data_IF_728395993932
#
_entry.id   IF_728395993932
#
_cell.length_a   1.000
_cell.length_b   1.000
_cell.length_c   1.000
_cell.angle_alpha   90.00
_cell.angle_beta   90.00
_cell.angle_gamma   90.00
#
_symmetry.space_group_name_H-M   'P 1'
#
loop_
_entity.id
_entity.type
_entity.pdbx_description
1 polymer ?
#
# COMPACT_ATOMS: atom_id res chain seq x y z
N UNK A 1 5.89 -13.45 -9.27
CA UNK A 1 5.39 -12.75 -10.01
C UNK A 1 6.52 -11.96 -10.87
N UNK A 2 6.92 -11.45 -11.87
CA UNK A 2 7.68 -10.94 -13.46
C UNK A 2 6.64 -10.11 -14.34
N UNK A 3 6.82 -8.98 -14.36
CA UNK A 3 6.10 -8.27 -15.48
C UNK A 3 7.28 -7.16 -16.23
N UNK A 4 7.20 -6.35 -17.15
CA UNK A 4 7.86 -5.69 -18.03
C UNK A 4 7.03 -4.76 -18.33
N UNK A 5 7.78 -3.47 -18.14
CA UNK A 5 7.17 -1.87 -18.59
C UNK A 5 8.26 -1.71 -19.47
N UNK A 6 7.60 -0.32 -20.27
CA UNK A 6 8.57 -0.20 -21.79
C UNK A 6 8.37 -1.17 -23.21
N UNK A 7 9.65 -0.69 -23.86
CA UNK A 7 9.24 -1.46 -25.38
C UNK A 7 10.79 -1.36 -25.61
N UNK A 8 10.99 -2.43 -26.30
CA UNK A 8 12.27 -2.66 -27.23
C UNK A 8 13.73 -2.04 -25.90
N UNK A 9 14.52 -1.35 -26.06
CA UNK A 9 15.86 -1.22 -25.21
C UNK A 9 15.85 -0.48 -23.90
N UNK A 10 14.35 0.52 -24.09
CA UNK A 10 14.01 0.79 -22.69
C UNK A 10 12.92 -0.03 -21.70
N UNK A 11 13.11 -1.24 -21.89
CA UNK A 11 12.25 -1.81 -21.41
C UNK A 11 12.52 -2.06 -20.00
N UNK A 12 11.86 -2.57 -18.53
CA UNK A 12 11.90 -2.62 -17.71
C UNK A 12 11.60 -3.61 -16.81
N UNK A 13 11.75 -4.68 -16.39
CA UNK A 13 11.56 -6.02 -16.09
C UNK A 13 11.49 -5.68 -14.35
N UNK A 14 10.51 -5.82 -13.57
CA UNK A 14 10.06 -5.60 -12.23
C UNK A 14 9.98 -7.29 -11.73
N UNK A 15 10.46 -7.29 -10.83
CA UNK A 15 10.06 -8.93 -10.37
C UNK A 15 9.98 -8.57 -8.83
N UNK A 16 8.51 -9.86 -8.52
CA UNK A 16 7.78 -9.44 -6.93
C UNK A 16 7.89 -11.09 -6.29
N UNK A 17 7.74 -11.35 -5.48
CA UNK A 17 7.03 -12.08 -4.17
C UNK A 17 6.64 -11.70 -3.56
N UNK A 18 5.60 -12.24 -3.51
CA UNK A 18 4.61 -12.13 -2.53
C UNK A 18 3.85 -13.63 -1.94
N UNK A 19 2.98 -13.07 -0.55
CA UNK A 19 2.55 -13.88 0.16
C UNK A 19 1.07 -13.65 0.25
N UNK A 20 0.20 -14.40 0.63
CA UNK A 20 -1.39 -13.76 0.27
C UNK A 20 -2.20 -14.57 1.77
N UNK A 21 -2.76 -13.52 2.30
CA UNK A 21 -3.41 -14.17 3.29
C UNK A 21 -5.05 -14.01 3.37
N UNK A 22 -5.91 -14.62 3.26
CA UNK A 22 -7.37 -14.61 3.59
C UNK A 22 -7.61 -13.98 4.58
N UNK A 23 -8.45 -12.64 4.78
CA UNK A 23 -9.02 -11.92 5.78
C UNK A 23 -10.50 -12.31 6.02
N UNK A 24 -11.30 -12.41 7.25
CA UNK A 24 -12.35 -12.83 7.29
C UNK A 24 -13.84 -12.18 6.69
N UNK A 25 -13.06 -10.80 6.45
CA UNK A 25 -14.24 -10.07 5.75
C UNK A 25 -13.22 -9.14 5.33
N UNK A 26 -14.10 -8.25 3.74
CA UNK A 26 -13.66 -7.20 2.78
C UNK A 26 -13.34 -6.12 4.34
N UNK A 27 -11.97 -5.35 3.98
CA UNK A 27 -11.51 -4.09 4.29
C UNK A 27 -11.15 -2.88 3.39
N UNK A 28 -11.39 -1.87 3.87
CA UNK A 28 -10.91 -0.67 3.33
C UNK A 28 -9.32 -1.13 2.89
N UNK A 29 -8.96 -0.62 1.46
CA UNK A 29 -8.04 -0.76 0.58
C UNK A 29 -6.52 -0.16 1.51
N UNK A 30 -5.84 -0.50 2.36
CA UNK A 30 -4.69 -0.30 3.53
C UNK A 30 -3.63 -0.72 3.01
N UNK A 31 -2.42 0.23 2.49
CA UNK A 31 -0.85 -0.06 2.42
C UNK A 31 -0.07 0.52 3.27
N UNK A 32 0.72 -0.24 3.67
CA UNK A 32 1.66 -0.02 4.27
C UNK A 32 2.98 0.16 3.54
N UNK A 33 3.59 0.97 3.38
CA UNK A 33 5.12 0.85 2.65
C UNK A 33 6.31 0.50 3.50
N UNK A 34 6.90 0.15 3.80
CA UNK A 34 7.92 0.01 4.19
C UNK A 34 9.33 0.54 3.77
N UNK A 35 9.34 1.55 5.23
CA UNK A 35 10.48 2.58 4.65
C UNK A 35 11.63 2.09 4.49
N UNK A 36 11.78 0.80 4.85
CA UNK A 36 13.63 -0.34 5.28
C UNK A 36 13.80 -0.73 3.72
N UNK A 37 13.01 -0.97 2.89
CA UNK A 37 12.88 -1.49 1.52
C UNK A 37 12.83 -0.19 0.60
N UNK A 38 12.48 0.60 0.72
CA UNK A 38 12.83 2.08 -0.18
C UNK A 38 13.91 2.21 -0.95
N UNK A 39 13.78 2.42 -2.00
CA UNK A 39 15.31 3.37 -2.98
C UNK A 39 15.88 4.20 -2.25
N UNK A 40 16.75 4.53 -2.79
CA UNK A 40 17.86 6.28 -2.50
C UNK A 40 16.62 7.23 -2.72
N UNK A 41 16.13 7.15 -4.38
CA UNK A 41 14.94 8.07 -4.51
C UNK A 41 13.46 7.61 -4.46
N UNK A 42 13.06 7.44 -3.08
CA UNK A 42 11.65 7.29 -2.63
C UNK A 42 11.18 5.60 -2.80
N UNK A 43 10.13 5.52 -2.14
CA UNK A 43 9.37 4.10 -2.88
C UNK A 43 9.95 3.27 -3.75
N UNK A 44 9.54 1.99 -3.53
CA UNK A 44 9.78 0.69 -4.27
C UNK A 44 8.30 0.47 -4.73
N UNK A 45 7.38 1.27 -4.34
CA UNK A 45 6.46 0.95 -4.90
C UNK A 45 6.12 1.28 -6.43
N UNK A 46 5.04 -0.19 -7.09
CA UNK A 46 5.15 0.43 -8.50
C UNK A 46 4.23 1.60 -9.17
N UNK A 47 3.43 1.59 -8.23
CA UNK A 47 2.78 3.50 -8.15
C UNK A 47 2.91 4.55 -7.07
N UNK A 48 2.49 5.53 -7.96
CA UNK A 48 2.51 6.77 -6.40
C UNK A 48 1.15 6.74 -6.22
N UNK A 49 0.77 6.69 -4.58
CA UNK A 49 -0.60 7.74 -4.17
C UNK A 49 -0.62 8.82 -3.55
N UNK A 50 -2.03 9.43 -3.84
CA UNK A 50 -2.20 10.57 -3.84
C UNK A 50 -1.59 11.56 -1.83
N UNK A 51 -0.84 12.50 -1.58
CA UNK A 51 -0.81 13.00 -0.48
C UNK A 51 -1.73 13.07 0.65
N UNK A 52 -3.14 13.19 -0.26
CA UNK A 52 -4.41 13.20 0.34
C UNK A 52 -4.43 12.29 1.21
N UNK A 53 -3.92 10.85 0.90
CA UNK A 53 -3.97 9.47 1.19
C UNK A 53 -3.44 9.22 2.40
N UNK A 54 -2.42 9.87 2.57
CA UNK A 54 -1.18 9.66 3.75
C UNK A 54 -1.68 9.77 4.65
N UNK A 55 -1.63 8.39 5.61
CA UNK A 55 -1.87 8.70 7.44
C UNK A 55 -1.14 8.67 7.91
N UNK A 56 -0.31 9.52 8.97
CA UNK A 56 -0.05 9.29 10.20
C UNK A 56 -0.64 8.43 11.31
N UNK A 57 0.58 7.42 12.17
CA UNK A 57 0.10 6.56 13.12
C UNK A 57 0.49 6.64 14.27
N UNK A 58 1.42 7.94 14.59
CA UNK A 58 2.56 8.29 15.18
C UNK A 58 3.32 7.78 15.50
N UNK A 59 4.75 8.01 15.79
CA UNK A 59 6.07 7.51 16.26
C UNK A 59 5.66 6.09 17.28
N UNK A 60 6.66 4.98 17.01
CA UNK A 60 7.30 4.74 16.23
C UNK A 60 6.94 4.20 14.76
N UNK A 61 5.83 4.08 14.42
CA UNK A 61 4.84 3.98 13.72
C UNK A 61 5.73 4.14 12.16
N UNK A 62 5.10 5.64 12.24
CA UNK A 62 5.84 6.47 11.25
C UNK A 62 6.82 6.23 10.65
N UNK A 63 7.99 5.90 11.26
CA UNK A 63 9.66 5.67 10.90
C UNK A 63 9.80 4.15 10.14
N UNK A 64 8.73 3.54 10.36
CA UNK A 64 9.03 2.04 9.96
C UNK A 64 8.28 2.07 8.81
N UNK A 65 6.96 2.52 8.88
CA UNK A 65 6.09 2.48 7.71
C UNK A 65 5.56 3.83 7.22
N UNK A 66 4.94 3.80 5.60
CA UNK A 66 3.79 4.97 5.53
C UNK A 66 2.76 5.05 4.89
N UNK A 67 1.58 4.37 5.29
CA UNK A 67 0.68 4.58 5.96
C UNK A 67 -0.18 5.30 4.77
N UNK A 68 -0.99 4.40 3.90
CA UNK A 68 -2.04 5.26 3.23
C UNK A 68 -3.34 4.35 3.14
N UNK A 69 -4.04 5.22 2.86
CA UNK A 69 -5.96 4.58 3.18
C UNK A 69 -6.42 5.69 2.25
N UNK A 70 -7.90 5.41 1.80
CA UNK A 70 -8.65 5.95 0.93
C UNK A 70 -8.97 7.14 1.90
N UNK A 71 -9.50 8.27 0.92
CA UNK A 71 -9.99 10.17 1.75
C UNK A 71 -11.34 9.64 2.36
N UNK A 72 -10.89 9.94 3.34
CA UNK A 72 -12.53 9.40 4.65
C UNK A 72 -12.04 8.45 5.63
N UNK A 73 -11.14 7.14 5.21
CA UNK A 73 -11.10 6.24 6.03
C UNK A 73 -9.82 6.48 6.98
N UNK A 74 -9.38 7.36 7.23
CA UNK A 74 -8.23 7.39 8.57
C UNK A 74 -8.50 7.06 9.95
N UNK A 75 -10.09 7.31 10.01
CA UNK A 75 -10.75 6.49 11.52
C UNK A 75 -10.20 5.12 11.46
N UNK A 76 -10.93 4.34 10.17
CA UNK A 76 -10.99 2.71 9.87
C UNK A 76 -9.81 2.91 9.71
N UNK A 77 -8.51 3.26 9.58
CA UNK A 77 -7.37 2.93 9.18
C UNK A 77 -6.75 2.46 11.15
N UNK A 78 -7.09 3.39 11.79
CA UNK A 78 -7.05 3.71 13.30
C UNK A 78 -7.22 2.24 13.52
N UNK A 79 -8.63 2.09 13.58
CA UNK A 79 -9.65 1.07 14.24
C UNK A 79 -9.31 -0.43 13.57
N UNK A 80 -8.23 -0.16 12.52
CA UNK A 80 -8.22 -1.76 11.49
C UNK A 80 -6.43 -2.15 12.49
N UNK A 81 -5.49 -1.28 12.71
CA UNK A 81 -4.67 -0.99 13.39
C UNK A 81 -4.26 -0.61 14.64
N UNK A 82 -4.98 -1.29 15.30
CA UNK A 82 -5.11 -0.76 16.57
C UNK A 82 -3.48 -1.41 17.33
N UNK A 83 -2.84 -0.43 18.90
CA UNK A 83 -1.52 -1.10 19.07
C UNK A 83 -0.67 -2.29 18.97
N UNK A 84 -2.06 -3.23 19.37
CA UNK A 84 -1.49 -4.71 19.19
C UNK A 84 -1.19 -5.01 17.52
N UNK A 85 -1.78 -4.91 16.96
CA UNK A 85 -1.91 -4.87 15.21
C UNK A 85 -0.48 -4.33 15.21
N UNK A 86 -0.10 -2.70 15.21
CA UNK A 86 0.78 -2.24 14.98
C UNK A 86 2.64 -2.57 15.59
N UNK A 87 2.11 -3.35 16.93
CA UNK A 87 3.36 -3.70 17.33
C UNK A 87 3.62 -5.40 16.70
N UNK A 88 2.75 -6.30 16.11
CA UNK A 88 3.00 -7.14 15.72
C UNK A 88 3.48 -7.05 14.15
N UNK A 89 3.14 -5.56 13.66
CA UNK A 89 3.62 -4.91 11.99
C UNK A 89 5.37 -4.66 12.72
N UNK A 90 5.44 -4.01 13.65
CA UNK A 90 6.80 -3.82 13.94
C UNK A 90 8.17 -4.77 14.40
N UNK A 91 7.29 -5.74 14.86
CA UNK A 91 8.14 -6.75 15.10
C UNK A 91 8.08 -8.24 14.21
N UNK A 92 7.64 -7.68 13.09
CA UNK A 92 7.61 -8.38 11.68
C UNK A 92 8.70 -7.73 10.42
N UNK A 93 9.59 -8.94 9.90
CA UNK A 93 11.02 -8.65 8.97
C UNK A 93 10.22 -6.51 7.76
N UNK A 94 10.43 -5.76 7.96
CA UNK A 94 10.34 -4.54 7.39
C UNK A 94 10.93 -4.91 6.26
N UNK A 95 10.87 -6.22 5.51
CA UNK A 95 11.37 -6.33 3.88
C UNK A 95 9.93 -6.35 3.06
N UNK A 96 9.16 -6.20 3.96
CA UNK A 96 7.70 -6.74 3.01
C UNK A 96 7.16 -5.33 2.87
N UNK A 97 6.06 -4.47 1.91
CA UNK A 97 5.06 -4.05 1.72
C UNK A 97 4.01 -4.89 2.25
N UNK A 98 3.07 -4.48 2.75
CA UNK A 98 1.73 -4.63 3.45
C UNK A 98 0.30 -4.12 2.49
N UNK A 99 -0.09 -4.81 2.18
CA UNK A 99 -1.68 -4.05 1.29
C UNK A 99 -3.08 -5.47 2.02
N UNK A 100 -3.50 -4.35 2.31
CA UNK A 100 -5.14 -4.92 2.39
C UNK A 100 -5.77 -4.78 1.59
N UNK A 101 -6.21 -5.06 1.09
CA UNK A 101 -7.41 -5.16 -0.29
C UNK A 101 -8.47 -6.31 -0.41
N UNK A 102 -9.60 -5.75 -0.38
CA UNK A 102 -10.91 -6.63 0.01
C UNK A 102 -10.63 -7.72 1.06
N UNK A 103 -10.54 -8.81 0.90
CA UNK A 103 -10.81 -9.78 2.42
C UNK A 103 -9.38 -10.56 1.91
N UNK A 104 -8.01 -9.95 1.13
CA UNK A 104 -7.18 -9.74 1.31
C UNK A 104 -5.97 -9.06 2.10
N UNK A 105 -5.16 -10.47 2.66
CA UNK A 105 -3.59 -9.18 2.81
C UNK A 105 -2.88 -10.41 2.25
N UNK A 106 -2.05 -8.95 1.73
CA UNK A 106 -0.62 -9.44 0.70
C UNK A 106 0.56 -8.75 1.42
N UNK A 107 2.09 -9.26 1.51
CA UNK A 107 3.13 -9.15 1.88
C UNK A 107 3.48 -9.53 0.39
N UNK A 108 4.24 -8.53 0.04
CA UNK A 108 5.13 -8.30 -1.25
C UNK A 108 6.97 -7.41 -1.01
N UNK A 109 7.61 -7.79 -1.51
CA UNK A 109 8.64 -7.08 -1.70
C UNK A 109 9.26 -7.55 -3.45
N UNK A 110 10.75 -6.74 -3.79
CA UNK A 110 11.29 -7.14 -4.51
C UNK A 110 12.45 -7.67 -4.63
N UNK A 111 12.69 -8.22 -3.22
CA UNK A 111 13.76 -9.56 -2.84
C UNK A 111 13.38 -10.46 -3.60
N UNK A 112 13.90 -11.19 -4.33
CA UNK A 112 14.26 -12.42 -4.62
C UNK A 112 14.09 -13.68 -3.29
N UNK A 113 13.14 -14.40 -2.89
CA UNK A 113 12.90 -15.26 -2.32
C UNK A 113 13.44 -16.56 -2.53
N UNK A 114 14.56 -17.16 -1.93
CA UNK A 114 14.66 -18.59 -1.68
C UNK A 114 13.63 -19.67 -0.86
N UNK A 115 13.02 -19.81 -1.84
CA UNK A 115 11.52 -20.96 -1.06
C UNK A 115 12.69 -22.53 -0.58
N UNK A 116 13.77 -22.72 -1.14
CA UNK A 116 14.39 -23.40 -0.63
C UNK A 116 14.74 -23.46 0.66
N UNK A 117 15.02 -21.67 1.17
CA UNK A 117 16.12 -21.76 2.78
C UNK A 117 15.04 -21.77 3.69
N UNK A 118 15.11 -22.19 4.79
CA UNK A 118 13.92 -22.64 5.64
C UNK A 118 13.80 -21.10 6.60
N UNK A 119 14.80 -20.20 6.35
CA UNK A 119 14.40 -18.69 6.73
C UNK A 119 13.87 -18.14 6.48
N UNK A 120 13.35 -18.21 4.93
CA UNK A 120 12.27 -18.02 3.95
C UNK A 120 10.64 -18.15 4.94
N UNK A 121 10.40 -19.22 5.40
CA UNK A 121 9.51 -19.82 5.23
C UNK A 121 9.03 -19.29 7.32
N UNK A 122 10.38 -19.03 8.04
CA UNK A 122 10.23 -18.42 9.50
C UNK A 122 9.63 -17.13 9.34
N UNK A 123 10.25 -16.49 8.14
CA UNK A 123 9.56 -14.73 8.17
C UNK A 123 8.08 -14.92 7.50
N UNK A 124 7.96 -16.12 6.65
CA UNK A 124 6.31 -15.81 6.58
C UNK A 124 5.35 -16.22 7.79
N UNK A 125 6.08 -17.53 8.66
CA UNK A 125 5.20 -17.92 9.83
C UNK A 125 5.34 -16.82 10.74
N UNK A 126 6.14 -16.18 11.07
CA UNK A 126 5.96 -14.54 11.90
C UNK A 126 5.07 -13.50 11.35
N UNK A 127 4.88 -13.41 10.11
CA UNK A 127 3.77 -12.75 9.12
C UNK A 127 2.30 -13.02 9.52
N UNK A 128 2.18 -14.66 9.61
CA UNK A 128 1.21 -15.16 9.26
C UNK A 128 0.86 -15.58 11.34
N UNK A 129 1.61 -15.74 12.08
CA UNK A 129 1.33 -15.86 13.22
C UNK A 129 1.09 -14.56 14.13
N UNK A 130 2.11 -13.57 13.37
CA UNK A 130 2.16 -12.02 14.37
C UNK A 130 1.14 -11.52 13.77
N UNK A 131 1.15 -11.00 12.69
CA UNK A 131 0.69 -9.81 12.01
C UNK A 131 -1.01 -10.35 11.94
N UNK A 132 -1.23 -11.52 10.71
CA UNK A 132 -2.33 -11.70 10.70
C UNK A 132 -3.16 -12.21 11.92
N UNK A 133 -2.77 -13.01 13.00
CA UNK A 133 -2.63 -13.33 14.09
C UNK A 133 -3.63 -12.57 14.81
N UNK A 134 -2.78 -10.84 14.70
CA UNK A 134 -3.55 -10.22 15.83
C UNK A 134 -4.67 -9.15 14.99
N UNK A 135 -4.39 -9.48 13.41
CA UNK A 135 -5.13 -8.38 12.45
C UNK A 135 -6.68 -8.99 12.58
N UNK A 136 -6.82 -10.79 12.45
CA UNK A 136 -7.76 -11.50 12.28
C UNK A 136 -9.07 -11.42 13.45
N UNK A 137 -8.76 -11.00 14.52
CA UNK A 137 -9.89 -10.40 15.54
C UNK A 137 -10.54 -9.14 15.32
N UNK A 138 -9.37 -8.39 15.14
CA UNK A 138 -10.01 -6.47 14.55
C UNK A 138 -10.96 -6.71 13.37
N UNK A 139 -10.30 -7.48 12.23
CA UNK A 139 -11.01 -7.78 10.81
C UNK A 139 -12.83 -8.22 11.38
N UNK A 140 -12.92 -9.75 12.08
CA UNK A 140 -13.81 -10.18 12.00
C UNK A 140 -14.87 -9.21 12.95
N UNK A 141 -14.27 -7.74 13.65
CA UNK A 141 -15.72 -6.59 14.46
C UNK A 141 -15.65 -5.50 13.75
N UNK A 142 -14.78 -5.66 12.43
CA UNK A 142 -14.96 -4.64 11.72
C UNK A 142 -16.03 -4.42 10.87
N UNK A 143 -16.78 -3.00 10.40
CA UNK A 143 -18.09 -2.94 9.68
C UNK A 143 -17.93 -1.38 9.03
N UNK A 144 -18.06 -1.14 8.08
CA UNK A 144 -18.02 -0.03 7.37
C UNK A 144 -19.82 0.59 7.13
N UNK A 145 -19.45 1.72 8.70
CA UNK A 145 -20.59 2.39 8.27
C UNK A 145 -21.09 3.07 6.91
N UNK A 146 -20.67 3.62 6.39
CA UNK A 146 -21.21 3.81 4.97
C UNK A 146 -21.48 3.12 4.03
N UNK A 147 -21.15 1.81 4.33
CA UNK A 147 -21.81 0.24 3.39
C UNK A 147 -22.87 0.60 3.98
N UNK A 148 -22.54 0.43 5.39
CA UNK A 148 -24.41 0.11 6.02
C UNK A 148 -25.47 1.34 5.66
N UNK A 149 -24.79 2.37 5.80
CA UNK A 149 -26.06 3.87 5.40
C UNK A 149 -25.88 3.50 4.28
N UNK A 150 -25.11 3.50 2.90
CA UNK A 150 -25.63 3.11 1.98
C UNK A 150 -26.35 2.19 1.09
N UNK A 151 -26.65 0.90 2.20
CA UNK A 151 -27.89 -0.31 2.08
C UNK A 151 -28.80 -0.10 2.37
N UNK A 152 -29.06 0.84 3.82
CA UNK A 152 -30.21 1.39 4.53
C UNK A 152 -31.43 1.90 3.34
N UNK A 153 -30.57 2.99 2.47
CA UNK A 153 -31.33 3.94 1.44
C UNK A 153 -31.75 2.46 0.53
N UNK A 154 -32.29 1.58 0.07
CA UNK A 154 -31.95 0.66 -1.06
C UNK A 154 -33.25 -0.68 -0.13
N UNK A 155 -34.19 -0.63 0.60
CA UNK A 155 -34.89 -1.24 1.66
C UNK A 155 -34.62 -2.57 0.97
N UNK A 156 -34.31 -3.24 2.22
CA UNK A 156 -33.90 -4.88 2.31
C UNK A 156 -33.40 -5.07 2.69
N UNK A 157 -32.89 -5.49 4.60
CA UNK A 157 -31.70 -5.95 5.30
C UNK A 157 -33.26 -6.84 5.94
N UNK A 158 -32.29 -8.02 5.40
CA UNK A 158 -32.26 -10.10 5.65
C UNK A 158 -31.03 -10.08 6.46
N UNK A 159 -31.26 -10.90 7.75
CA UNK A 159 -29.82 -11.29 8.35
C UNK A 159 -29.02 -11.84 7.14
N UNK A 160 -28.00 -11.99 6.82
CA UNK A 160 -26.84 -12.61 6.11
C UNK A 160 -26.21 -11.95 4.91
N UNK A 161 -26.45 -10.40 5.25
CA UNK A 161 -26.12 -9.51 4.03
C UNK A 161 -24.13 -9.56 4.44
N UNK A 162 -23.29 -9.83 3.34
CA UNK A 162 -21.91 -9.64 4.00
C UNK A 162 -21.07 -8.40 3.95
N UNK A 163 -20.49 -8.22 5.55
CA UNK A 163 -20.12 -7.67 5.52
C UNK A 163 -18.95 -6.80 4.36
N UNK A 164 -19.22 -5.39 3.86
CA UNK A 164 -19.14 -4.76 2.45
C UNK A 164 -18.52 -3.73 3.15
N UNK A 165 -17.32 -3.31 1.83
CA UNK A 165 -16.54 -1.92 1.80
C UNK A 165 -17.46 -0.82 1.17
N UNK A 166 -18.03 0.33 1.15
CA UNK A 166 -18.41 1.30 0.26
C UNK A 166 -17.30 1.66 -0.56
N UNK A 167 -18.44 1.91 -1.90
CA UNK A 167 -17.32 1.89 -3.59
C UNK A 167 -15.62 2.93 -2.96
N UNK A 168 -16.54 4.06 -2.29
CA UNK A 168 -15.06 4.66 -1.92
C UNK A 168 -13.89 4.51 -1.22
N UNK A 169 -13.94 3.43 -0.31
CA UNK A 169 -13.04 2.56 0.04
C UNK A 169 -12.39 1.35 -0.29
N UNK A 170 -12.70 1.02 -1.48
CA UNK A 170 -12.65 0.08 -1.90
C UNK A 170 -10.78 -0.12 -2.50
N UNK A 171 -10.60 1.23 -2.91
CA UNK A 171 -9.42 1.29 -3.99
C UNK A 171 -8.29 2.62 -3.25
N UNK A 172 -7.13 2.63 -3.54
CA UNK A 172 -6.37 3.63 -3.42
C UNK A 172 -6.49 4.67 -4.67
N UNK A 173 -6.49 5.58 -5.02
CA UNK A 173 -6.37 6.91 -5.81
C UNK A 173 -4.74 7.01 -6.48
N UNK A 174 -4.54 6.81 -7.33
CA UNK A 174 -3.11 6.65 -8.35
C UNK A 174 -2.61 8.31 -8.09
N UNK A 175 -1.53 8.96 -7.36
CA UNK A 175 -1.22 9.99 -7.62
C UNK A 175 -0.25 10.51 -8.42
N UNK A 176 -0.43 11.81 -8.91
CA UNK A 176 0.17 12.16 -10.28
C UNK A 176 1.85 11.96 -9.81
N UNK A 177 2.81 11.58 -10.50
CA UNK A 177 4.44 11.60 -10.10
C UNK A 177 4.59 13.35 -10.30
N UNK A 178 4.60 13.79 -9.90
CA UNK A 178 5.03 15.00 -9.53
C UNK A 178 6.69 15.52 -10.18
N UNK A 179 7.45 14.72 -9.94
CA UNK A 179 8.58 13.97 -9.76
C UNK A 179 8.95 14.58 -11.29
N UNK A 180 7.89 13.78 -12.35
CA UNK A 180 8.35 13.72 -13.77
C UNK A 180 8.10 14.84 -14.07
N UNK A 181 7.51 16.13 -13.34
CA UNK A 181 7.20 17.39 -14.05
C UNK A 181 8.19 17.99 -13.77
N UNK A 182 8.57 18.16 -12.74
CA UNK A 182 9.77 18.76 -12.31
C UNK A 182 11.08 18.70 -13.07
N UNK A 183 11.71 17.31 -13.30
CA UNK A 183 12.27 17.12 -13.81
C UNK A 183 12.25 17.02 -15.18
N UNK A 184 10.70 17.38 -16.41
CA UNK A 184 10.86 17.56 -17.23
C UNK A 184 10.56 18.96 -17.54
N UNK A 185 10.18 20.55 -16.66
CA UNK A 185 10.44 21.74 -16.18
C UNK A 185 11.73 21.94 -16.28
N UNK A 186 12.85 21.41 -15.26
CA UNK A 186 14.05 21.50 -15.82
C UNK A 186 14.94 21.56 -16.81
N UNK A 187 14.52 20.69 -17.74
CA UNK A 187 14.69 20.13 -18.82
C UNK A 187 14.73 20.90 -19.78
N UNK A 188 13.45 21.82 -19.35
CA UNK A 188 13.30 22.46 -20.47
C UNK A 188 13.94 23.93 -20.24
N UNK A 189 13.78 24.46 -19.22
CA UNK A 189 14.54 25.30 -18.62
C UNK A 189 15.78 25.65 -19.11
N UNK A 190 15.98 24.90 -19.10
CA UNK A 190 17.91 24.38 -19.56
C UNK A 190 18.01 24.72 -21.04
N UNK A 191 16.79 23.88 -21.43
CA UNK A 191 17.03 24.05 -23.27
C UNK A 191 16.98 25.54 -23.76
N UNK A 192 15.57 25.95 -22.86
CA UNK A 192 15.51 27.50 -22.89
C UNK A 192 16.60 28.39 -22.99
N UNK A 193 17.28 28.40 -21.80
CA UNK A 193 18.74 28.78 -21.71
C UNK A 193 19.66 28.57 -22.02
N UNK A 194 20.15 27.52 -22.42
CA UNK A 194 21.03 26.83 -23.84
C UNK A 194 21.12 27.87 -24.87
N UNK A 195 19.58 27.77 -25.21
CA UNK A 195 19.26 28.03 -26.42
C UNK A 195 19.66 30.07 -27.05
N UNK A 196 19.30 30.62 -25.55
CA UNK A 196 19.69 32.34 -25.29
C UNK A 196 20.74 32.31 -25.77
N UNK A 197 21.43 31.38 -24.81
CA UNK A 197 22.94 31.74 -24.68
C UNK A 197 23.78 31.45 -25.82
N UNK A 198 23.26 30.93 -26.69
CA UNK A 198 23.67 30.17 -27.98
C UNK A 198 23.61 31.45 -29.23
N UNK A 199 22.50 32.36 -29.23
CA UNK A 199 21.93 33.57 -30.18
C UNK A 199 23.52 34.60 -30.11
N UNK A 200 24.00 34.45 -31.71
CA UNK A 200 25.12 35.15 -31.41
C UNK A 200 24.30 36.82 -31.94
N UNK A 201 24.96 37.80 -30.68
CA UNK A 201 24.84 38.80 -31.25
C UNK A 201 25.08 39.52 -32.21
#
# INVERSE_FOLDING_TARGET
YEYTTGSGEDSTTHRWCFAAFRLPHPVPHLLLDAKANNGVWGTNLPETFASSQRISLGEPFDSHYQLYAPEGYGRDAFQLLPPNVMEALLNAPAVYDIEMVDDWLFCYTQSQQDLTNPATWRLLEVIANGVLGSLTPVVGRYSDSRALAGAAGNAGYGPGIPVQVAPQGKRLRRGVNISAFIGLAIFLAYMILTRILRLPG
#
